data_IF_147425092668
#
_entry.id   IF_147425092668
#
_cell.length_a   1.000
_cell.length_b   1.000
_cell.length_c   1.000
_cell.angle_alpha   90.00
_cell.angle_beta   90.00
_cell.angle_gamma   90.00
#
_symmetry.space_group_name_H-M   'P 1'
#
loop_
_entity.id
_entity.type
_entity.pdbx_description
1 polymer ?
#
# COMPACT_ATOMS: atom_id res chain seq x y z
N UNK A 1 12.24 -2.99 -0.09
CA UNK A 1 10.82 -3.05 -0.47
C UNK A 1 9.95 -2.64 0.61
N UNK A 2 9.03 -1.73 0.50
CA UNK A 2 7.82 -1.13 1.42
C UNK A 2 6.42 -1.43 0.67
N UNK A 3 6.09 -1.79 1.82
CA UNK A 3 3.88 -1.84 1.50
C UNK A 3 3.86 0.06 2.03
N UNK A 4 3.15 -0.02 1.09
CA UNK A 4 2.34 1.73 0.95
C UNK A 4 0.71 1.66 1.37
N UNK A 5 0.30 1.95 2.63
CA UNK A 5 -1.00 2.72 2.60
C UNK A 5 -1.67 3.91 1.81
N UNK A 6 -1.87 4.14 0.98
CA UNK A 6 -2.41 5.12 0.38
C UNK A 6 -3.30 5.88 0.67
N UNK A 7 -3.83 7.08 1.53
CA UNK A 7 -5.03 7.70 1.23
C UNK A 7 -5.12 9.26 0.59
N UNK A 8 -6.36 9.45 -0.45
CA UNK A 8 -6.90 10.41 -0.73
C UNK A 8 -6.92 11.69 0.13
N UNK A 9 -6.30 13.05 0.48
CA UNK A 9 -6.96 13.89 0.73
C UNK A 9 -8.11 14.22 0.31
N UNK A 10 -8.98 15.54 0.87
CA UNK A 10 -10.38 15.98 0.45
C UNK A 10 -9.77 16.68 -1.05
N UNK A 11 -8.65 17.16 -1.48
CA UNK A 11 -8.66 17.54 -2.91
C UNK A 11 -7.78 16.60 -3.63
N UNK A 12 -8.48 15.24 -3.69
CA UNK A 12 -7.22 14.22 -3.90
C UNK A 12 -7.92 14.42 -5.26
N UNK A 13 -7.34 13.87 -6.73
CA UNK A 13 -7.63 13.47 -8.15
C UNK A 13 -7.91 11.86 -8.02
N UNK A 14 -7.78 11.08 -7.01
CA UNK A 14 -8.62 9.81 -6.61
C UNK A 14 -9.57 9.61 -5.18
N UNK A 15 -10.39 8.54 -5.43
CA UNK A 15 -11.31 8.66 -4.62
C UNK A 15 -11.36 7.57 -3.36
N UNK A 16 -10.69 6.49 -3.72
CA UNK A 16 -10.13 5.55 -2.68
C UNK A 16 -8.81 4.95 -2.12
N UNK A 17 -9.25 4.59 -1.08
CA UNK A 17 -7.81 4.27 -0.33
C UNK A 17 -7.32 2.86 -1.21
N UNK A 18 -5.91 2.74 -1.05
CA UNK A 18 -5.73 1.29 -1.89
C UNK A 18 -4.08 1.20 -1.20
N UNK A 19 -3.68 -0.03 -1.51
CA UNK A 19 -2.18 -0.61 -0.89
C UNK A 19 -1.39 -0.74 -2.40
N UNK A 20 0.05 -0.36 -1.84
CA UNK A 20 0.77 -0.49 -3.22
C UNK A 20 2.30 -0.52 -2.82
N UNK A 21 3.01 -1.13 -3.59
CA UNK A 21 4.04 -1.80 -3.19
C UNK A 21 5.62 -1.19 -4.15
N UNK A 22 6.28 -0.82 -2.91
CA UNK A 22 7.42 0.21 -3.80
C UNK A 22 8.93 -0.57 -3.10
N UNK A 23 9.70 -0.56 -4.59
CA UNK A 23 10.99 -0.44 -4.48
C UNK A 23 11.67 0.70 -3.39
N UNK A 24 11.84 0.78 -2.11
CA UNK A 24 12.63 1.78 -1.60
C UNK A 24 14.31 1.71 -1.93
N UNK A 25 14.64 0.68 -2.23
CA UNK A 25 16.09 0.70 -2.46
C UNK A 25 16.00 0.95 -4.06
N UNK A 26 15.20 1.03 -4.53
CA UNK A 26 14.76 2.01 -5.98
C UNK A 26 15.51 3.48 -5.84
N UNK A 27 15.89 4.50 -5.94
CA UNK A 27 15.69 5.50 -6.19
C UNK A 27 15.32 6.45 -6.85
N UNK A 28 15.21 5.86 -7.77
CA UNK A 28 13.88 6.41 -9.12
C UNK A 28 12.43 6.19 -8.82
N UNK A 29 12.33 4.69 -8.94
CA UNK A 29 11.01 4.17 -8.07
C UNK A 29 10.33 5.07 -7.19
N UNK A 30 11.34 5.06 -5.87
CA UNK A 30 10.70 5.86 -4.61
C UNK A 30 10.45 7.50 -4.77
N UNK A 31 11.65 7.79 -5.72
CA UNK A 31 11.05 9.16 -5.90
C UNK A 31 9.83 9.66 -6.50
N UNK A 32 9.86 8.70 -8.31
CA UNK A 32 8.35 8.74 -8.75
C UNK A 32 6.88 8.39 -7.91
N UNK A 33 7.50 7.59 -6.92
CA UNK A 33 6.27 7.25 -5.72
C UNK A 33 5.67 8.59 -5.02
N UNK A 34 6.85 9.37 -4.37
CA UNK A 34 6.54 10.73 -3.71
C UNK A 34 6.32 11.56 -4.59
N UNK A 35 6.54 11.80 -5.92
CA UNK A 35 5.78 12.81 -6.95
C UNK A 35 4.50 12.59 -7.25
N UNK A 36 4.05 11.22 -7.52
CA UNK A 36 2.72 10.82 -8.24
C UNK A 36 2.10 11.31 -6.62
N UNK A 37 1.94 10.66 -5.79
CA UNK A 37 1.01 10.89 -4.31
C UNK A 37 1.44 12.02 -4.36
N UNK A 38 2.25 13.59 -4.19
CA UNK A 38 2.14 14.60 -3.87
C UNK A 38 0.85 14.96 -5.00
N UNK A 39 1.52 14.77 -6.61
CA UNK A 39 0.47 15.12 -7.40
C UNK A 39 -0.95 15.04 -7.38
N UNK A 40 -1.08 13.32 -7.30
CA UNK A 40 -2.29 13.29 -6.68
C UNK A 40 -3.47 13.36 -5.58
N UNK A 41 -2.39 14.62 -4.76
CA UNK A 41 -2.58 15.08 -3.21
C UNK A 41 -3.03 13.81 -2.29
N UNK A 42 -2.40 13.03 -2.44
CA UNK A 42 -2.42 11.91 -1.44
C UNK A 42 -1.62 11.76 -0.03
N UNK A 43 -2.22 10.87 0.33
CA UNK A 43 -1.32 10.50 2.22
C UNK A 43 -0.64 9.56 2.26
N UNK A 44 -0.03 8.95 2.52
CA UNK A 44 0.72 7.34 2.95
C UNK A 44 1.21 6.90 4.24
N UNK A 45 1.09 6.08 4.51
CA UNK A 45 2.25 5.29 5.85
C UNK A 45 3.08 4.16 4.97
N UNK A 46 4.22 4.10 5.67
CA UNK A 46 5.12 2.44 4.80
C UNK A 46 4.60 2.05 5.91
N UNK A 47 4.80 0.57 5.39
CA UNK A 47 4.71 -0.56 6.42
C UNK A 47 5.96 -1.77 5.63
N UNK A 48 7.41 -2.67 6.79
CA UNK A 48 8.00 -2.89 6.39
C UNK A 48 7.83 -4.48 5.99
N UNK A 49 6.43 -5.03 6.93
CA UNK A 49 6.14 -5.84 6.29
C UNK A 49 4.51 -6.32 6.23
N UNK A 50 3.91 -7.12 5.57
CA UNK A 50 2.57 -6.99 4.92
C UNK A 50 2.11 -7.28 6.84
N UNK A 51 2.52 -8.10 8.01
CA UNK A 51 2.29 -8.31 9.13
C UNK A 51 1.77 -6.83 10.12
N UNK A 52 2.73 -6.11 9.42
CA UNK A 52 2.34 -4.54 9.70
C UNK A 52 1.28 -3.72 9.57
N UNK A 53 1.22 -4.22 8.30
CA UNK A 53 0.18 -3.63 7.28
C UNK A 53 -1.18 -4.00 7.41
N UNK A 54 -1.19 -5.27 7.87
CA UNK A 54 -2.41 -6.24 8.50
C UNK A 54 -3.00 -5.57 9.94
N UNK A 55 -1.65 -5.58 10.55
CA UNK A 55 -2.17 -5.34 12.60
C UNK A 55 -2.67 -3.30 12.14
N UNK A 56 -2.07 -2.51 11.46
CA UNK A 56 -2.44 -1.28 11.19
C UNK A 56 -4.13 -1.40 11.19
N UNK A 57 -5.04 -2.62 9.87
CA UNK A 57 -6.05 -2.48 9.56
C UNK A 57 -6.73 -2.54 10.30
N UNK A 58 -6.55 -3.64 11.67
CA UNK A 58 -7.21 -4.12 12.80
C UNK A 58 -6.94 -3.15 13.59
N UNK A 59 -6.38 -2.07 14.11
CA UNK A 59 -6.25 -0.83 14.89
C UNK A 59 -7.22 -0.13 14.52
N UNK A 60 -7.19 0.39 13.21
CA UNK A 60 -8.01 1.46 12.48
C UNK A 60 -9.40 1.44 13.32
N UNK A 61 -10.07 2.20 12.97
CA UNK A 61 -11.65 2.32 13.36
C UNK A 61 -12.20 2.53 11.90
N UNK A 62 -12.70 1.22 11.51
CA UNK A 62 -13.48 1.63 9.75
C UNK A 62 -14.19 0.16 10.08
N UNK A 63 -15.26 0.63 9.13
CA UNK A 63 -16.33 -0.59 8.80
C UNK A 63 -15.74 -1.80 8.51
N UNK A 64 -16.34 -2.63 8.95
CA UNK A 64 -16.25 -4.34 8.98
C UNK A 64 -16.10 -4.85 7.35
N UNK A 65 -16.56 -3.92 6.01
CA UNK A 65 -16.80 -3.79 5.01
C UNK A 65 -15.43 -3.11 4.62
N UNK A 66 -15.02 -2.26 4.72
CA UNK A 66 -13.77 -1.67 4.43
C UNK A 66 -12.61 -2.43 4.77
N UNK A 67 -12.72 -2.95 6.20
CA UNK A 67 -11.58 -3.51 6.64
C UNK A 67 -11.45 -5.11 5.75
N UNK A 68 -12.55 -5.43 5.65
CA UNK A 68 -12.56 -6.94 4.27
C UNK A 68 -11.78 -6.58 3.38
N UNK A 69 -12.40 -5.53 2.46
CA UNK A 69 -11.76 -4.69 1.26
C UNK A 69 -10.42 -4.91 1.32
N UNK A 70 -9.94 -3.71 1.85
CA UNK A 70 -8.19 -3.47 2.58
C UNK A 70 -7.48 -5.10 2.56
N UNK A 71 -8.22 -5.82 3.54
CA UNK A 71 -7.33 -7.41 3.50
C UNK A 71 -7.38 -7.62 2.81
N UNK A 72 -8.63 -8.17 1.49
CA UNK A 72 -8.14 -8.79 0.18
C UNK A 72 -7.37 -8.26 -0.72
N UNK A 73 -7.16 -6.96 -0.66
CA UNK A 73 -5.76 -6.03 -1.38
C UNK A 73 -4.54 -6.37 -1.00
N UNK A 74 -4.62 -6.85 0.72
CA UNK A 74 -2.90 -7.14 1.32
C UNK A 74 -2.60 -8.43 0.80
N UNK A 75 -3.89 -9.61 0.94
CA UNK A 75 -3.76 -10.72 0.51
C UNK A 75 -3.11 -10.99 -1.03
N UNK A 76 -3.93 -10.05 -2.52
CA UNK A 76 -3.42 -10.56 -3.46
C UNK A 76 -1.94 -9.66 -3.70
N UNK A 77 -1.44 -8.73 -2.78
CA UNK A 77 -0.10 -8.55 -2.79
C UNK A 77 0.96 -9.85 -2.43
N UNK A 78 0.86 -10.34 -1.06
CA UNK A 78 1.08 -11.45 -0.76
C UNK A 78 1.10 -12.80 -1.85
N UNK A 79 0.74 -12.68 -2.44
CA UNK A 79 0.26 -14.06 -3.74
C UNK A 79 1.25 -13.56 -4.63
N UNK A 80 1.36 -12.20 -4.90
CA UNK A 80 2.56 -11.90 -6.12
C UNK A 80 3.29 -11.46 -5.69
N UNK A 81 3.74 -11.54 -4.47
CA UNK A 81 5.04 -11.57 -3.88
C UNK A 81 5.93 -12.54 -3.86
N UNK A 82 4.96 -13.68 -3.00
CA UNK A 82 5.26 -15.31 -3.11
C UNK A 82 5.37 -15.53 -4.59
N UNK A 83 4.61 -15.55 -5.52
CA UNK A 83 5.13 -15.82 -6.91
C UNK A 83 6.22 -15.18 -7.46
N UNK A 84 6.47 -13.97 -7.21
CA UNK A 84 7.89 -13.16 -7.72
C UNK A 84 9.12 -14.15 -6.84
N UNK A 85 9.14 -14.77 -5.66
CA UNK A 85 9.99 -15.46 -5.19
C UNK A 85 10.03 -16.78 -5.34
N UNK A 86 9.04 -17.57 -5.88
CA UNK A 86 9.13 -18.81 -6.62
C UNK A 86 9.48 -18.63 -7.63
N UNK A 87 9.51 -17.39 -8.78
CA UNK A 87 10.29 -17.25 -10.04
C UNK A 87 11.53 -17.37 -10.17
N UNK A 88 11.78 -16.51 -9.22
CA UNK A 88 13.24 -16.50 -9.27
C UNK A 88 14.40 -17.39 -8.48
N UNK A 89 13.71 -18.54 -7.90
CA UNK A 89 14.30 -19.53 -6.79
C UNK A 89 15.12 -20.48 -7.77
#
# INVERSE_FOLDING_TARGET
MKIAFVQPTEASLINRDFWYVINTDNSLEYETFIESTALMKCEYDLFDTIKEAEDYLDGIQATEFYKKRMRKELNKIKDDVRIFNWAVA
#
